data_IF_693517649932
#
_entry.id   IF_693517649932
#
_cell.length_a   1.000
_cell.length_b   1.000
_cell.length_c   1.000
_cell.angle_alpha   90.00
_cell.angle_beta   90.00
_cell.angle_gamma   90.00
#
_symmetry.space_group_name_H-M   'P 1'
#
loop_
_entity.id
_entity.type
_entity.pdbx_description
1 polymer ?
#
# COMPACT_ATOMS: atom_id res chain seq x y z
N UNK A 1 -4.37 -3.96 -18.63
CA UNK A 1 -4.55 -2.62 -18.35
C UNK A 1 -3.93 -1.78 -19.62
N UNK A 2 -4.32 -0.76 -19.62
CA UNK A 2 -3.35 0.11 -20.64
C UNK A 2 -2.15 0.36 -20.39
N UNK A 3 -1.27 0.56 -20.94
CA UNK A 3 0.07 0.88 -20.32
C UNK A 3 0.60 2.09 -19.76
N UNK A 4 -0.28 3.03 -19.75
CA UNK A 4 -0.65 4.42 -18.96
C UNK A 4 -1.02 4.04 -17.74
N UNK A 5 -1.93 3.30 -17.38
CA UNK A 5 -2.19 3.07 -15.79
C UNK A 5 -1.98 2.04 -15.64
N UNK A 6 -0.77 0.87 -16.15
CA UNK A 6 0.47 0.23 -15.33
C UNK A 6 1.12 1.27 -14.85
N UNK A 7 2.02 1.88 -15.59
CA UNK A 7 2.98 3.56 -15.29
C UNK A 7 2.63 3.80 -14.23
N UNK A 8 1.95 4.43 -14.45
CA UNK A 8 0.86 5.47 -13.19
C UNK A 8 0.77 4.97 -11.52
N UNK A 9 0.31 3.33 -12.25
CA UNK A 9 0.29 2.34 -10.57
C UNK A 9 1.77 2.51 -10.11
N UNK A 10 2.48 1.59 -10.88
CA UNK A 10 4.05 1.22 -10.41
C UNK A 10 5.08 2.35 -10.06
N UNK A 11 4.73 3.94 -10.42
CA UNK A 11 4.86 5.26 -9.79
C UNK A 11 4.85 5.36 -8.53
N UNK A 12 3.00 4.97 -8.55
CA UNK A 12 3.00 5.68 -7.33
C UNK A 12 3.73 3.74 -6.11
N UNK A 13 3.88 2.93 -6.24
CA UNK A 13 4.34 2.09 -5.67
C UNK A 13 6.02 2.16 -5.40
N UNK A 14 6.86 3.00 -6.40
CA UNK A 14 7.93 3.48 -6.16
C UNK A 14 8.28 4.42 -4.89
N UNK A 15 6.73 5.37 -5.01
CA UNK A 15 6.97 6.69 -4.39
C UNK A 15 6.89 5.94 -2.82
N UNK A 16 5.61 4.52 -2.51
CA UNK A 16 5.67 4.37 -1.09
C UNK A 16 6.89 3.58 -0.63
N UNK A 17 7.82 2.67 -1.68
CA UNK A 17 8.66 1.84 -1.57
C UNK A 17 9.55 3.01 -0.72
N UNK A 18 9.85 4.10 -1.23
CA UNK A 18 11.28 5.20 -0.70
C UNK A 18 10.54 5.20 0.55
N UNK A 19 8.98 5.77 0.75
CA UNK A 19 8.27 6.11 2.00
C UNK A 19 8.77 5.58 3.34
N UNK A 20 8.76 4.32 2.85
CA UNK A 20 8.56 2.99 3.76
C UNK A 20 10.19 2.61 4.02
N UNK A 21 11.33 2.97 3.38
CA UNK A 21 12.47 2.91 3.15
C UNK A 21 12.83 3.73 4.56
N UNK A 22 12.55 5.23 3.90
CA UNK A 22 12.87 6.23 4.67
C UNK A 22 11.89 6.47 5.81
N UNK A 23 11.39 5.42 6.28
CA UNK A 23 10.55 5.33 7.75
C UNK A 23 11.18 4.60 8.54
N UNK A 24 12.11 3.31 8.18
CA UNK A 24 13.33 2.48 8.70
C UNK A 24 14.63 3.05 8.60
N UNK A 25 14.96 4.22 7.87
CA UNK A 25 16.12 4.71 7.85
C UNK A 25 15.68 5.72 9.29
N UNK A 26 15.37 6.39 9.55
CA UNK A 26 14.56 7.67 10.65
C UNK A 26 14.55 6.66 11.77
N UNK A 27 14.16 5.59 11.93
CA UNK A 27 14.35 4.65 13.01
C UNK A 27 15.22 3.98 13.64
N UNK A 28 15.87 4.13 12.39
CA UNK A 28 17.52 3.06 12.80
C UNK A 28 18.56 4.27 13.42
N UNK A 29 18.22 5.77 12.57
CA UNK A 29 18.83 6.56 13.15
C UNK A 29 18.92 7.16 14.62
N UNK A 30 17.48 6.87 14.87
CA UNK A 30 17.31 7.21 16.06
C UNK A 30 17.54 6.31 17.15
N UNK A 31 17.84 5.13 16.94
CA UNK A 31 18.39 4.31 17.46
C UNK A 31 19.84 4.23 17.92
N UNK A 32 20.27 4.39 16.68
CA UNK A 32 21.95 4.65 16.42
C UNK A 32 22.57 6.21 16.74
N UNK A 33 21.64 6.72 16.90
CA UNK A 33 22.55 8.20 17.00
C UNK A 33 22.39 9.20 17.98
N UNK A 34 22.76 9.37 18.76
CA UNK A 34 22.07 10.12 19.87
C UNK A 34 22.17 12.03 19.46
N UNK A 35 20.93 12.31 19.73
CA UNK A 35 20.27 14.25 18.71
C UNK A 35 20.45 13.93 17.50
N UNK A 36 20.03 13.02 17.13
CA UNK A 36 19.32 12.43 15.44
C UNK A 36 18.10 13.50 15.46
N UNK A 37 17.30 14.39 14.20
CA UNK A 37 16.78 14.89 14.71
C UNK A 37 16.16 14.33 12.94
N UNK A 38 15.29 13.93 13.05
CA UNK A 38 14.22 13.52 11.33
C UNK A 38 13.89 15.00 10.46
N UNK A 39 14.31 14.68 9.35
CA UNK A 39 13.66 16.06 8.22
C UNK A 39 12.20 15.91 8.37
N UNK A 40 11.60 15.32 8.90
CA UNK A 40 10.34 15.03 8.42
C UNK A 40 9.62 15.47 10.24
N UNK A 41 10.60 15.75 10.64
CA UNK A 41 10.21 16.76 12.67
C UNK A 41 9.95 17.96 11.87
N UNK A 42 8.68 18.58 11.28
CA UNK A 42 8.26 19.85 11.24
C UNK A 42 8.34 21.12 12.31
N UNK A 43 7.71 20.40 13.13
CA UNK A 43 6.94 21.22 14.18
C UNK A 43 7.00 20.31 15.19
N UNK A 44 6.65 20.98 17.10
CA UNK A 44 6.45 20.25 17.93
C UNK A 44 4.99 19.01 17.87
N UNK A 45 4.06 19.46 16.96
CA UNK A 45 2.83 18.78 16.82
C UNK A 45 3.30 17.78 15.14
N UNK A 46 3.87 18.24 14.36
CA UNK A 46 4.19 17.36 13.04
C UNK A 46 5.92 16.50 13.11
N UNK A 47 5.81 15.49 13.77
CA UNK A 47 6.91 14.60 14.17
C UNK A 47 6.52 12.95 13.78
N UNK A 48 7.44 12.70 12.65
CA UNK A 48 7.43 11.55 12.47
C UNK A 48 8.25 10.14 13.30
N UNK A 49 9.69 10.75 14.08
CA UNK A 49 9.97 10.22 14.79
C UNK A 49 9.53 9.79 15.86
N UNK A 50 8.50 10.50 16.98
CA UNK A 50 7.58 10.13 17.67
C UNK A 50 6.71 8.98 17.06
N UNK A 51 6.13 8.70 16.36
CA UNK A 51 5.09 8.12 15.43
C UNK A 51 5.88 6.59 14.93
N UNK A 52 7.11 6.73 14.52
CA UNK A 52 8.14 5.64 13.94
C UNK A 52 8.37 4.98 15.33
N UNK A 53 8.59 5.17 16.40
CA UNK A 53 9.55 5.14 17.52
C UNK A 53 8.48 4.77 18.62
N UNK A 54 6.78 4.95 18.45
CA UNK A 54 5.96 4.54 19.27
C UNK A 54 5.46 2.90 19.14
N UNK A 55 4.95 2.01 20.13
CA UNK A 55 4.98 0.76 19.82
C UNK A 55 3.50 0.19 18.61
N UNK A 56 3.23 1.54 18.35
CA UNK A 56 2.42 1.34 16.75
C UNK A 56 3.11 1.46 16.14
N UNK A 57 4.26 1.72 16.04
CA UNK A 57 5.28 1.52 14.87
C UNK A 57 5.87 0.57 14.25
N UNK A 58 5.79 -0.42 15.39
CA UNK A 58 6.02 -1.68 15.64
C UNK A 58 4.95 -2.64 15.75
N UNK A 59 4.94 -3.47 14.75
CA UNK A 59 4.09 -4.85 14.58
C UNK A 59 2.67 -3.79 14.67
N UNK A 60 2.32 -2.86 13.94
CA UNK A 60 1.19 -2.36 14.25
C UNK A 60 0.59 -2.07 15.87
N UNK A 61 1.17 -2.39 16.58
CA UNK A 61 0.40 -2.18 18.08
C UNK A 61 0.11 -3.11 18.41
N UNK A 62 -0.04 -4.38 17.66
CA UNK A 62 -0.98 -5.20 17.33
C UNK A 62 -0.30 -6.76 17.52
N UNK A 63 1.07 -6.98 16.96
CA UNK A 63 1.60 -8.43 16.85
C UNK A 63 2.25 -8.39 17.90
N UNK A 64 2.89 -7.36 18.64
CA UNK A 64 3.47 -7.94 20.15
C UNK A 64 3.01 -7.86 21.16
N UNK A 65 1.90 -7.31 21.55
CA UNK A 65 0.77 -7.85 22.77
C UNK A 65 0.19 -9.42 22.64
N UNK A 66 -0.56 -9.70 21.06
CA UNK A 66 -0.88 -11.18 20.61
C UNK A 66 0.40 -12.20 20.22
N UNK A 67 1.56 -11.87 19.86
CA UNK A 67 2.01 -13.51 20.08
C UNK A 67 3.70 -12.95 20.32
N UNK A 68 4.10 -12.24 21.11
CA UNK A 68 5.13 -11.75 21.70
C UNK A 68 6.17 -10.75 21.03
N UNK A 69 6.83 -10.11 21.94
CA UNK A 69 7.16 -8.79 21.73
C UNK A 69 9.25 -9.43 20.60
N UNK A 70 9.27 -10.23 21.47
CA UNK A 70 10.63 -11.36 20.55
C UNK A 70 9.83 -11.89 18.97
N UNK A 71 8.51 -12.34 19.11
CA UNK A 71 8.23 -12.77 17.75
C UNK A 71 8.40 -12.06 16.58
N UNK A 72 8.89 -13.17 15.43
CA UNK A 72 9.54 -12.89 14.07
C UNK A 72 9.02 -11.54 13.61
N UNK A 73 7.29 -12.28 13.70
CA UNK A 73 6.45 -10.82 12.62
C UNK A 73 6.19 -9.44 13.80
N UNK A 74 6.91 -9.07 15.24
CA UNK A 74 7.05 -8.42 15.75
C UNK A 74 8.21 -7.17 15.16
N UNK A 75 7.55 -6.61 13.64
CA UNK A 75 8.31 -5.69 12.54
C UNK A 75 8.24 -4.50 12.62
N UNK A 76 9.12 -3.59 12.24
CA UNK A 76 8.91 -2.28 12.12
C UNK A 76 7.45 -2.02 10.72
N UNK A 77 6.56 -1.36 11.10
CA UNK A 77 5.66 -1.17 10.00
C UNK A 77 5.99 -0.44 8.71
N UNK A 78 7.46 0.05 9.04
CA UNK A 78 8.31 0.04 7.41
C UNK A 78 8.51 -1.03 6.61
N UNK A 79 8.87 -2.36 7.60
CA UNK A 79 9.30 -3.71 6.76
C UNK A 79 7.95 -4.47 5.88
N UNK A 80 6.98 -3.67 6.58
CA UNK A 80 5.94 -4.50 6.13
C UNK A 80 4.98 -3.55 5.39
N UNK A 81 5.48 -2.56 4.84
CA UNK A 81 4.82 -1.43 4.04
C UNK A 81 6.06 -2.00 2.72
N UNK A 82 7.13 -1.75 2.79
CA UNK A 82 8.32 -2.34 1.91
C UNK A 82 7.43 -3.84 0.93
N UNK A 83 7.23 -4.98 1.88
CA UNK A 83 6.91 -5.97 1.62
C UNK A 83 5.40 -6.05 0.45
N UNK A 84 4.38 -5.37 1.35
CA UNK A 84 2.90 -5.25 0.59
C UNK A 84 3.39 -3.88 -0.68
N UNK A 85 3.97 -2.93 -0.68
CA UNK A 85 4.21 -2.21 -1.83
C UNK A 85 5.07 -2.83 -3.34
N UNK A 86 6.33 -3.68 -2.98
CA UNK A 86 6.45 -4.64 -3.80
C UNK A 86 5.55 -5.27 -4.89
N UNK A 87 5.14 -5.96 -3.73
CA UNK A 87 4.39 -7.37 -3.87
C UNK A 87 2.68 -6.59 -4.93
N UNK A 88 2.89 -5.37 -4.48
CA UNK A 88 1.51 -4.75 -5.36
C UNK A 88 2.52 -4.04 -6.79
N UNK A 89 3.44 -3.68 -7.00
CA UNK A 89 4.26 -3.58 -8.01
C UNK A 89 4.17 -4.52 -8.69
N UNK A 90 5.10 -5.76 -8.33
CA UNK A 90 4.86 -6.95 -9.10
C UNK A 90 3.73 -7.58 -9.39
N UNK A 91 2.76 -7.63 -8.75
CA UNK A 91 1.03 -7.65 -9.21
C UNK A 91 0.89 -6.93 -10.26
N UNK A 92 0.93 -5.34 -10.30
CA UNK A 92 0.52 -4.55 -11.71
C UNK A 92 1.41 -4.63 -12.35
N UNK A 93 2.70 -4.92 -12.29
CA UNK A 93 3.74 -5.09 -13.98
C UNK A 93 3.25 -6.13 -14.63
N UNK A 94 3.40 -7.70 -13.86
CA UNK A 94 3.37 -9.07 -14.08
C UNK A 94 2.40 -9.82 -14.27
N UNK A 95 0.97 -9.41 -13.19
CA UNK A 95 0.09 -10.24 -13.02
C UNK A 95 -1.02 -10.23 -14.07
N UNK A 96 -1.09 -10.07 -15.37
CA UNK A 96 -2.05 -10.23 -16.43
C UNK A 96 -3.60 -11.12 -15.96
N UNK A 97 -3.45 -12.68 -15.15
CA UNK A 97 -3.85 -13.22 -15.22
C UNK A 97 -5.59 -12.69 -13.78
N UNK A 98 -6.83 -13.37 -14.20
CA UNK A 98 -7.60 -13.38 -12.98
C UNK A 98 -7.15 -13.39 -11.16
N UNK A 99 -6.13 -14.52 -11.11
CA UNK A 99 -5.96 -14.42 -9.47
C UNK A 99 -5.26 -13.77 -9.77
N UNK A 100 -4.31 -12.92 -10.69
CA UNK A 100 -3.25 -11.44 -10.06
C UNK A 100 -3.81 -10.46 -10.11
N UNK A 101 -4.98 -10.34 -10.71
CA UNK A 101 -6.03 -9.46 -10.50
C UNK A 101 -6.87 -9.11 -8.87
N UNK A 102 -7.31 -10.34 -8.74
CA UNK A 102 -8.18 -10.93 -7.08
C UNK A 102 -6.79 -10.56 -6.11
N UNK A 103 -5.36 -10.99 -6.49
CA UNK A 103 -4.41 -11.02 -5.60
C UNK A 103 -3.93 -9.57 -5.25
N UNK A 104 -3.70 -8.85 -6.58
CA UNK A 104 -3.61 -7.03 -6.49
C UNK A 104 -4.54 -6.11 -5.61
N UNK A 105 -5.94 -6.21 -5.57
CA UNK A 105 -6.74 -6.01 -5.05
C UNK A 105 -7.45 -6.21 -3.54
N UNK A 106 -7.00 -7.32 -2.89
CA UNK A 106 -6.62 -8.40 -2.13
C UNK A 106 -5.50 -7.53 -1.24
N UNK A 107 -4.43 -7.32 -1.73
CA UNK A 107 -3.00 -6.61 -1.05
C UNK A 107 -3.99 -5.28 -1.07
N UNK A 108 -4.04 -4.71 -2.14
CA UNK A 108 -4.65 -3.06 -1.84
C UNK A 108 -5.52 -2.63 -0.54
N UNK A 109 -6.51 -3.76 -0.54
CA UNK A 109 -7.68 -3.20 0.53
C UNK A 109 -6.93 -3.80 2.13
N UNK A 110 -6.27 -4.40 1.86
CA UNK A 110 -5.08 -4.85 2.86
C UNK A 110 -4.59 -3.36 3.92
N UNK A 111 -4.07 -2.54 2.77
CA UNK A 111 -2.71 -1.73 2.75
C UNK A 111 -3.78 -0.33 3.06
N UNK A 112 -5.13 -0.49 2.44
CA UNK A 112 -5.87 0.25 2.71
C UNK A 112 -7.09 0.16 4.07
N UNK A 113 -6.96 -1.25 4.85
CA UNK A 113 -7.98 -1.08 6.06
C UNK A 113 -6.54 -0.91 7.01
N UNK A 114 -4.98 -1.60 7.09
CA UNK A 114 -3.76 -1.54 8.00
C UNK A 114 -3.81 0.18 7.92
N UNK A 115 -3.86 1.54 6.56
CA UNK A 115 -3.69 2.71 6.65
C UNK A 115 -5.07 3.17 7.43
N UNK A 116 -5.97 2.69 7.08
CA UNK A 116 -7.42 3.36 8.57
C UNK A 116 -7.09 3.02 9.74
N UNK A 117 -6.68 2.05 10.01
CA UNK A 117 -6.02 1.76 11.62
C UNK A 117 -4.70 2.36 12.26
N UNK A 118 -4.17 2.60 11.21
CA UNK A 118 -2.86 3.39 12.01
C UNK A 118 -3.09 4.90 11.54
N UNK A 119 -4.07 5.23 10.81
CA UNK A 119 -4.96 6.54 10.87
C UNK A 119 -5.57 6.99 12.16
N UNK A 120 -6.14 5.94 12.81
CA UNK A 120 -6.88 6.33 13.94
C UNK A 120 -6.05 6.33 14.52
N UNK A 121 -4.34 5.48 14.73
CA UNK A 121 -4.35 5.86 16.23
C UNK A 121 -3.58 6.83 16.10
N UNK A 122 -2.83 7.58 14.90
CA UNK A 122 -2.60 8.63 14.58
C UNK A 122 -2.85 10.61 15.14
N UNK A 123 -4.18 9.98 14.79
CA UNK A 123 -5.30 11.57 15.12
C UNK A 123 -5.67 11.19 16.55
N UNK A 124 -5.77 9.84 16.94
CA UNK A 124 -6.85 9.97 18.26
C UNK A 124 -6.17 9.30 19.19
N UNK A 125 -5.30 8.60 18.90
CA UNK A 125 -4.41 7.74 20.21
C UNK A 125 -2.67 8.81 20.57
N UNK A 126 -2.25 9.13 19.16
CA UNK A 126 -0.55 9.66 19.55
C UNK A 126 -0.87 10.90 19.40
N UNK A 127 -1.97 11.90 18.65
CA UNK A 127 -2.19 13.46 18.86
C UNK A 127 -1.30 14.34 18.26
N UNK A 128 -0.62 13.57 17.25
CA UNK A 128 0.26 14.53 16.45
C UNK A 128 0.08 13.78 14.83
N UNK A 129 0.92 15.08 13.71
CA UNK A 129 0.75 14.44 12.53
C UNK A 129 2.44 13.92 12.30
N UNK A 130 2.27 12.58 11.32
CA UNK A 130 3.30 12.24 10.22
C UNK A 130 3.10 12.77 9.22
N UNK A 131 3.93 13.47 8.50
CA UNK A 131 3.75 13.89 6.91
C UNK A 131 3.67 12.71 6.30
N UNK A 132 4.26 11.53 6.28
CA UNK A 132 5.22 10.60 5.39
C UNK A 132 3.87 9.76 5.70
N UNK A 133 3.63 9.19 7.06
CA UNK A 133 2.26 8.72 7.19
C UNK A 133 1.05 8.52 6.65
N UNK A 134 0.86 10.15 6.74
CA UNK A 134 -0.56 10.69 6.10
C UNK A 134 -0.26 10.42 4.23
N UNK A 135 0.90 10.68 3.69
CA UNK A 135 1.48 10.32 2.06
C UNK A 135 1.28 8.99 1.83
N UNK A 136 1.78 8.16 2.45
CA UNK A 136 1.81 6.41 2.89
C UNK A 136 -0.06 6.02 2.37
N UNK A 137 -0.71 6.93 3.34
CA UNK A 137 -2.08 6.49 3.18
C UNK A 137 -2.66 6.85 2.35
N UNK A 138 -2.71 8.73 2.21
CA UNK A 138 -3.40 8.85 0.53
C UNK A 138 -2.73 7.95 -0.67
N UNK A 139 -1.24 7.93 -0.84
CA UNK A 139 -1.12 6.87 -1.95
C UNK A 139 -1.85 5.75 -1.77
N UNK A 140 -1.73 4.75 -0.80
CA UNK A 140 -2.52 3.66 -0.66
C UNK A 140 -4.01 3.46 -0.79
N UNK A 141 -4.51 3.98 -0.50
CA UNK A 141 -6.42 4.76 -1.21
C UNK A 141 -6.04 4.79 -2.52
N UNK A 142 -5.51 5.93 -3.34
CA UNK A 142 -5.49 5.80 -4.24
C UNK A 142 -4.90 4.85 -5.37
N UNK A 143 -4.33 3.86 -5.02
CA UNK A 143 -4.26 2.35 -5.84
C UNK A 143 -5.35 1.62 -5.17
N UNK A 144 -6.16 1.69 -4.31
CA UNK A 144 -7.17 0.87 -4.05
C UNK A 144 -8.42 1.29 -5.15
N UNK A 145 -8.55 2.44 -5.06
CA UNK A 145 -9.61 3.25 -6.17
C UNK A 145 -8.60 3.03 -7.38
N UNK A 146 -7.48 3.22 -7.88
CA UNK A 146 -7.44 2.79 -9.31
C UNK A 146 -7.55 1.36 -9.63
N UNK A 147 -7.13 0.35 -8.66
CA UNK A 147 -7.58 -0.92 -8.96
C UNK A 147 -8.88 -1.35 -9.23
N UNK A 148 -10.12 -0.52 -8.08
CA UNK A 148 -11.33 -1.19 -8.33
C UNK A 148 -11.75 -0.26 -9.71
N UNK A 149 -11.05 0.62 -10.19
CA UNK A 149 -11.89 1.36 -11.20
C UNK A 149 -10.98 0.57 -12.59
N UNK A 150 -9.66 -0.06 -12.45
CA UNK A 150 -9.23 -0.69 -13.30
C UNK A 150 -9.51 -2.29 -13.54
N UNK A 151 -10.76 -2.99 -12.57
CA UNK A 151 -11.10 -4.10 -12.57
C UNK A 151 -12.46 -3.59 -13.78
N UNK A 152 -13.52 -2.54 -13.30
CA UNK A 152 -14.63 -1.93 -13.48
C UNK A 152 -14.36 -1.95 -15.25
N UNK A 153 -13.05 -1.06 -15.73
CA UNK A 153 -12.87 -0.95 -16.98
C UNK A 153 -12.67 -2.28 -17.59
N UNK A 154 -11.98 -3.55 -17.14
CA UNK A 154 -11.48 -4.79 -17.74
C UNK A 154 -13.01 -5.38 -17.87
N UNK A 155 -13.39 -5.60 -16.91
CA UNK A 155 -14.97 -6.38 -16.82
C UNK A 155 -16.12 -5.72 -17.91
N UNK A 156 -15.87 -4.77 -18.58
CA UNK A 156 -16.80 -4.04 -19.39
C UNK A 156 -16.14 -4.91 -20.71
N UNK A 157 -15.07 -4.51 -20.99
CA UNK A 157 -14.35 -4.41 -21.96
C UNK A 157 -14.20 -6.31 -22.67
N UNK A 158 -14.15 -7.34 -21.41
CA UNK A 158 -13.95 -8.48 -21.26
C UNK A 158 -15.96 -9.02 -21.63
N UNK A 159 -16.92 -8.56 -21.25
CA UNK A 159 -18.01 -8.72 -21.56
C UNK A 159 -18.18 -7.96 -23.01
N UNK A 160 -17.90 -7.13 -23.47
CA UNK A 160 -18.01 -6.69 -25.17
C UNK A 160 -16.75 -7.70 -26.06
N UNK A 161 -16.07 -8.09 -25.63
CA UNK A 161 -15.18 -9.25 -26.38
C UNK A 161 -16.11 -10.75 -26.55
N UNK A 162 -16.48 -10.85 -25.42
CA UNK A 162 -17.37 -12.33 -25.29
C UNK A 162 -18.67 -12.03 -26.48
N UNK A 163 -19.19 -11.02 -26.22
CA UNK A 163 -20.27 -10.96 -27.15
C UNK A 163 -20.15 -10.90 -28.17
N UNK A 164 -18.85 -9.88 -28.90
CA UNK A 164 -18.81 -10.01 -30.41
C UNK A 164 -18.26 -11.13 -30.86
N UNK A 165 -17.97 -12.40 -29.67
CA UNK A 165 -17.27 -13.51 -30.36
C UNK A 165 -18.32 -14.42 -30.60
N UNK A 166 -19.37 -14.39 -29.58
CA UNK A 166 -20.83 -14.67 -29.57
C UNK A 166 -21.22 -14.51 -30.86
N UNK A 167 -21.13 -13.46 -30.96
CA UNK A 167 -22.40 -12.97 -32.48
C UNK A 167 -21.63 -12.81 -33.76
N UNK A 168 -20.19 -13.01 -33.97
CA UNK A 168 -19.10 -14.02 -34.58
C UNK A 168 -19.51 -15.42 -35.40
N UNK A 169 -19.52 -15.76 -34.14
CA UNK A 169 -19.71 -17.52 -34.36
C UNK A 169 -21.25 -17.72 -34.63
N UNK A 170 -22.53 -17.45 -34.19
CA UNK A 170 -23.82 -16.77 -34.95
C UNK A 170 -23.79 -16.83 -36.21
N UNK A 171 -23.29 -16.08 -36.61
CA UNK A 171 -23.34 -15.20 -38.21
C UNK A 171 -22.54 -16.62 -39.16
N UNK A 172 -20.87 -17.28 -38.43
CA UNK A 172 -21.05 -18.37 -39.21
C UNK A 172 -21.39 -19.17 -39.14
N UNK A 173 -22.49 -20.11 -38.42
CA UNK A 173 -23.51 -20.89 -38.32
C UNK A 173 -24.95 -21.15 -39.54
N UNK A 174 -25.11 -19.37 -40.26
CA UNK A 174 -25.77 -19.53 -40.98
C UNK A 174 -25.59 -19.68 -42.37
N UNK A 175 -24.36 -19.37 -43.03
CA UNK A 175 -23.43 -20.32 -43.86
C UNK A 175 -23.27 -21.43 -44.04
#
# INVERSE_FOLDING_TARGET
>A
MGKAGVAFSALIDIGRIGLSVYSLYVKSMLGSSPGYKAHCDISSYITCSKTFNSSYGTGFGLIGPLLGEDHILNQDNGVYGIIFFLMHFLLVCFAASKLGFCLRLLNSLALAAGSLWLAYILFYVLKHACIVCIAIYGLNLLALLLDICQLRCHSAKQKQRVAKLKRKRKNRQKY
#
